data_IF_679168418727
#
_entry.id   IF_679168418727
#
_cell.length_a   1.000
_cell.length_b   1.000
_cell.length_c   1.000
_cell.angle_alpha   90.00
_cell.angle_beta   90.00
_cell.angle_gamma   90.00
#
_symmetry.space_group_name_H-M   'P 1'
#
loop_
_entity.id
_entity.type
_entity.pdbx_description
1 polymer ?
#
# COMPACT_ATOMS: atom_id res chain seq x y z
N UNK A 1 25.17 13.99 -6.74
CA UNK A 1 24.02 14.30 -5.85
C UNK A 1 23.29 13.32 -6.49
N UNK A 2 22.65 12.13 -5.58
CA UNK A 2 21.99 10.89 -6.32
C UNK A 2 20.72 11.23 -6.50
N UNK A 3 20.09 10.58 -7.19
CA UNK A 3 18.82 10.70 -7.71
C UNK A 3 17.36 10.75 -6.33
N UNK A 4 17.94 10.08 -5.36
CA UNK A 4 17.08 10.79 -4.31
C UNK A 4 17.60 11.80 -3.41
N UNK A 5 18.16 12.63 -3.69
CA UNK A 5 18.47 14.30 -3.06
C UNK A 5 17.37 15.15 -4.41
N UNK A 6 17.18 15.18 -5.36
CA UNK A 6 16.33 15.40 -6.57
C UNK A 6 14.74 14.48 -5.89
N UNK A 7 14.28 13.83 -5.75
CA UNK A 7 13.26 13.01 -5.18
C UNK A 7 12.98 13.50 -3.95
N UNK A 8 13.42 13.66 -3.00
CA UNK A 8 13.57 14.27 -1.66
C UNK A 8 12.66 15.75 -1.82
N UNK A 9 13.16 16.72 -2.53
CA UNK A 9 13.24 18.17 -1.90
C UNK A 9 11.91 18.48 -3.80
N UNK A 10 11.56 17.60 -4.51
CA UNK A 10 9.88 17.37 -5.18
C UNK A 10 9.16 17.06 -4.06
N UNK A 11 9.28 16.15 -3.47
CA UNK A 11 7.97 15.50 -2.59
C UNK A 11 8.45 16.67 -1.10
N UNK A 12 9.40 17.01 -0.65
CA UNK A 12 9.34 17.92 0.33
C UNK A 12 8.25 19.32 0.48
N UNK A 13 7.93 19.44 -0.61
CA UNK A 13 7.46 20.85 -0.87
C UNK A 13 6.01 21.00 -0.70
N UNK A 14 4.80 20.10 0.22
CA UNK A 14 3.92 19.64 0.04
C UNK A 14 3.00 20.22 1.69
N UNK A 15 3.77 20.91 2.65
CA UNK A 15 3.69 21.69 3.66
C UNK A 15 2.46 23.15 3.60
N UNK A 16 1.19 22.98 3.20
CA UNK A 16 0.33 23.82 3.07
C UNK A 16 -0.27 23.97 4.42
N UNK A 17 0.24 24.76 5.47
CA UNK A 17 -0.31 25.56 6.64
C UNK A 17 -1.91 25.79 6.09
N UNK A 18 -2.78 24.86 6.52
CA UNK A 18 -4.11 25.12 6.70
C UNK A 18 -4.14 25.90 8.25
N UNK A 19 -4.34 27.22 8.40
CA UNK A 19 -4.51 27.76 9.90
C UNK A 19 -6.14 27.74 9.68
N UNK A 20 -6.91 27.16 10.36
CA UNK A 20 -8.58 27.57 10.62
C UNK A 20 -8.48 27.15 11.77
N UNK A 21 -8.67 28.25 13.00
CA UNK A 21 -8.96 28.77 14.43
C UNK A 21 -10.83 28.20 14.31
N UNK A 22 -11.04 27.91 15.03
CA UNK A 22 -12.67 27.10 15.49
C UNK A 22 -13.76 27.11 16.73
N UNK A 23 -13.67 27.26 17.58
CA UNK A 23 -14.44 26.93 18.81
C UNK A 23 -15.82 26.51 18.91
N UNK A 24 -16.23 25.84 19.15
CA UNK A 24 -17.25 24.84 18.95
C UNK A 24 -17.73 24.00 20.07
N UNK A 25 -18.09 23.87 21.30
CA UNK A 25 -18.80 22.38 21.83
C UNK A 25 -19.83 22.38 21.64
N UNK A 26 -19.93 20.91 21.53
CA UNK A 26 -21.32 20.29 22.13
C UNK A 26 -21.10 18.54 22.26
N UNK A 27 -21.10 17.90 23.53
CA UNK A 27 -20.90 16.65 23.87
C UNK A 27 -22.37 15.79 23.16
N UNK A 28 -22.77 14.75 22.90
CA UNK A 28 -23.45 13.63 23.38
C UNK A 28 -22.85 12.44 22.96
N UNK A 29 -22.69 11.56 24.13
CA UNK A 29 -22.61 10.07 24.16
C UNK A 29 -23.73 9.43 23.70
N UNK A 30 -23.30 8.86 22.34
CA UNK A 30 -23.86 7.30 22.34
C UNK A 30 -23.09 5.80 21.86
N UNK A 31 -23.10 5.45 22.56
CA UNK A 31 -22.25 4.04 22.66
C UNK A 31 -22.49 3.14 21.10
N UNK A 32 -20.94 2.99 20.84
CA UNK A 32 -20.82 2.51 19.51
C UNK A 32 -19.76 1.69 19.56
N UNK A 33 -20.28 0.56 19.63
CA UNK A 33 -19.11 -0.93 20.13
C UNK A 33 -17.84 -0.54 19.23
N UNK A 34 -16.65 -0.13 19.85
CA UNK A 34 -15.37 -0.37 19.59
C UNK A 34 -14.62 -1.28 19.10
N UNK A 35 -14.51 -1.00 17.53
CA UNK A 35 -13.77 -2.50 16.73
C UNK A 35 -12.46 -2.17 16.92
N UNK A 36 -11.94 -1.63 17.92
CA UNK A 36 -10.55 -1.89 17.40
C UNK A 36 -9.64 -1.06 16.18
N UNK A 37 -9.94 0.19 15.71
CA UNK A 37 -9.26 0.88 14.72
C UNK A 37 -8.49 1.99 15.38
N UNK A 38 -8.24 1.78 16.57
CA UNK A 38 -7.27 3.25 17.68
C UNK A 38 -6.23 3.24 16.37
N UNK A 39 -6.00 4.47 15.51
CA UNK A 39 -4.69 4.51 15.17
C UNK A 39 -3.68 5.76 15.71
N UNK A 40 -3.85 5.10 17.14
CA UNK A 40 -2.65 5.76 18.10
C UNK A 40 -1.34 4.92 18.62
N UNK A 41 -0.83 4.76 17.72
CA UNK A 41 0.96 4.53 18.33
C UNK A 41 1.28 5.37 19.06
N UNK A 42 1.44 5.70 20.50
CA UNK A 42 1.99 5.75 21.35
C UNK A 42 3.53 5.97 20.94
N UNK A 43 4.50 6.46 20.74
CA UNK A 43 6.10 6.63 20.73
C UNK A 43 6.25 6.40 21.73
N UNK A 44 6.71 5.22 22.53
CA UNK A 44 7.35 4.23 23.33
C UNK A 44 9.05 4.16 22.88
N UNK A 45 9.78 4.28 24.11
CA UNK A 45 11.58 3.88 24.26
C UNK A 45 11.97 2.65 23.32
N UNK A 46 12.11 2.88 22.38
CA UNK A 46 12.95 1.05 21.88
C UNK A 46 13.63 0.09 22.72
N UNK A 47 13.02 -1.13 23.17
CA UNK A 47 13.10 -2.24 24.18
C UNK A 47 13.73 -3.21 22.53
N UNK A 48 15.30 -3.37 22.89
CA UNK A 48 15.21 -4.69 22.37
C UNK A 48 15.12 -6.22 22.59
N UNK A 49 14.19 -6.44 21.16
CA UNK A 49 13.10 -7.79 21.32
C UNK A 49 12.83 -7.70 19.95
N UNK A 50 12.34 -8.44 18.99
CA UNK A 50 11.79 -8.41 17.79
C UNK A 50 10.71 -7.52 17.79
N UNK A 51 10.99 -6.56 16.73
CA UNK A 51 10.01 -5.44 17.22
C UNK A 51 8.65 -5.99 16.08
N UNK A 52 7.57 -6.08 17.21
CA UNK A 52 6.19 -6.32 16.78
C UNK A 52 5.79 -5.04 16.14
N UNK A 53 4.70 -5.07 14.86
CA UNK A 53 4.18 -3.94 15.00
C UNK A 53 3.07 -3.69 15.36
N UNK A 54 1.83 -2.73 15.96
CA UNK A 54 0.33 -2.94 16.03
C UNK A 54 0.38 -2.04 14.96
N UNK A 55 -0.46 -1.94 14.15
CA UNK A 55 -1.42 -0.93 13.43
C UNK A 55 -2.43 -1.82 12.67
N UNK A 56 -3.48 -1.54 12.35
CA UNK A 56 -4.54 -1.18 11.52
C UNK A 56 -4.24 -1.10 10.03
N UNK A 57 -5.61 -1.48 9.24
CA UNK A 57 -5.22 -1.11 7.56
C UNK A 57 -6.50 -0.05 7.37
N UNK A 58 -6.53 0.84 8.24
CA UNK A 58 -7.59 2.10 8.45
C UNK A 58 -7.33 2.37 7.09
N UNK A 59 -5.52 3.47 7.06
CA UNK A 59 -5.45 4.08 5.53
C UNK A 59 -5.40 3.42 4.51
N UNK A 60 -4.91 1.91 4.33
CA UNK A 60 -4.96 1.04 3.12
C UNK A 60 -6.26 0.87 2.35
N UNK A 61 -7.29 1.49 3.19
CA UNK A 61 -8.47 1.14 2.88
C UNK A 61 -8.95 2.75 2.01
N UNK A 62 -8.42 3.78 2.31
CA UNK A 62 -8.91 4.59 1.42
C UNK A 62 -8.64 4.47 0.00
N UNK A 63 -7.74 3.64 -0.37
CA UNK A 63 -7.60 3.27 -1.57
C UNK A 63 -8.95 2.61 -2.48
N UNK A 64 -9.33 2.43 -1.64
CA UNK A 64 -10.44 1.46 -2.42
C UNK A 64 -11.85 1.73 -1.84
N UNK A 65 -12.16 2.27 -1.16
CA UNK A 65 -13.38 2.56 0.10
C UNK A 65 -13.32 4.11 -0.29
N UNK A 66 -14.59 4.79 0.00
CA UNK A 66 -14.29 6.32 -0.09
C UNK A 66 -14.92 7.01 1.07
N UNK A 67 -15.38 6.17 2.14
CA UNK A 67 -16.01 6.16 3.76
C UNK A 67 -16.05 4.90 4.51
N UNK A 68 -15.71 5.30 5.78
CA UNK A 68 -16.25 4.53 6.87
C UNK A 68 -17.45 3.78 6.69
N UNK A 69 -18.43 3.96 6.23
CA UNK A 69 -19.95 3.38 5.65
C UNK A 69 -19.90 2.15 4.91
N UNK A 70 -19.38 2.61 3.62
CA UNK A 70 -18.71 1.70 2.67
C UNK A 70 -17.52 0.28 2.88
N UNK A 71 -16.63 0.68 4.11
CA UNK A 71 -15.83 -0.42 4.61
C UNK A 71 -16.57 -0.86 4.97
N UNK A 72 -17.56 -0.82 5.96
CA UNK A 72 -18.39 -1.64 7.27
C UNK A 72 -19.31 -2.52 6.59
N UNK A 73 -19.87 -2.09 4.96
CA UNK A 73 -20.59 -2.80 4.19
C UNK A 73 -19.81 -3.62 3.64
N UNK A 74 -18.84 -3.26 3.12
CA UNK A 74 -17.40 -4.26 2.70
C UNK A 74 -17.07 -5.82 3.24
N UNK A 75 -16.92 -5.03 4.45
CA UNK A 75 -16.49 -6.09 6.13
C UNK A 75 -17.64 -7.01 6.02
N UNK A 76 -18.76 -6.57 5.86
CA UNK A 76 -20.12 -7.14 6.28
C UNK A 76 -20.18 -8.26 5.15
N UNK A 77 -20.35 -7.96 3.86
CA UNK A 77 -20.72 -8.95 2.47
C UNK A 77 -19.47 -9.69 2.58
N UNK A 78 -18.44 -9.47 2.95
CA UNK A 78 -17.20 -10.35 2.89
C UNK A 78 -17.23 -11.36 4.06
N UNK A 79 -17.63 -11.59 5.20
CA UNK A 79 -18.69 -11.87 6.24
C UNK A 79 -19.42 -13.30 5.68
N UNK A 80 -20.14 -12.45 5.22
CA UNK A 80 -21.54 -13.16 5.09
C UNK A 80 -21.74 -13.71 3.57
N UNK A 81 -20.72 -13.13 2.21
CA UNK A 81 -20.69 -14.16 0.76
C UNK A 81 -19.64 -14.51 0.95
N UNK A 82 -18.61 -14.43 1.30
CA UNK A 82 -17.50 -14.48 1.20
C UNK A 82 -16.86 -15.81 1.41
N UNK A 83 -15.62 -16.05 0.18
CA UNK A 83 -15.22 -17.56 0.08
C UNK A 83 -14.61 -17.63 1.33
N UNK A 84 -14.45 -19.10 1.90
CA UNK A 84 -13.13 -19.61 3.07
C UNK A 84 -12.43 -20.12 2.46
N UNK A 85 -11.14 -19.63 3.15
CA UNK A 85 -9.93 -19.85 2.93
C UNK A 85 -9.03 -20.60 4.12
N UNK A 86 -8.61 -21.82 4.18
CA UNK A 86 -7.39 -22.39 5.33
C UNK A 86 -6.63 -22.15 5.36
N UNK A 87 -5.54 -21.72 6.57
CA UNK A 87 -4.53 -21.54 6.51
C UNK A 87 -4.01 -22.84 7.12
N UNK A 88 -2.30 -22.86 6.79
CA UNK A 88 -1.77 -24.18 7.56
C UNK A 88 -1.54 -23.68 9.08
N UNK A 89 -1.76 -22.72 9.96
CA UNK A 89 -2.04 -22.57 11.05
C UNK A 89 -3.23 -22.57 11.58
N UNK A 90 -3.11 -23.79 12.45
CA UNK A 90 -4.45 -24.20 13.38
C UNK A 90 -5.36 -23.14 13.79
N UNK A 91 -6.47 -23.41 13.66
CA UNK A 91 -8.05 -22.20 13.87
C UNK A 91 -7.78 -20.86 13.33
N UNK A 92 -6.89 -20.92 12.29
CA UNK A 92 -6.97 -19.94 11.43
C UNK A 92 -7.35 -19.76 10.41
N UNK A 93 -8.50 -19.12 9.83
CA UNK A 93 -8.96 -19.17 8.40
C UNK A 93 -9.33 -17.63 7.70
N UNK A 94 -9.21 -17.50 6.37
CA UNK A 94 -9.93 -15.96 5.86
C UNK A 94 -10.63 -16.11 5.17
N UNK A 95 -11.38 -15.07 4.89
CA UNK A 95 -12.82 -14.74 4.06
C UNK A 95 -12.44 -14.11 3.33
N UNK A 96 -12.77 -14.35 1.62
CA UNK A 96 -12.08 -13.29 0.81
C UNK A 96 -13.85 -12.86 0.22
N UNK A 97 -13.67 -11.84 -0.07
CA UNK A 97 -14.72 -11.63 -0.95
C UNK A 97 -14.64 -10.00 -1.96
N UNK A 98 -14.72 -10.50 -3.25
CA UNK A 98 -14.38 -9.26 -4.14
C UNK A 98 -14.23 -9.79 -5.67
N UNK A 99 -14.64 -9.29 -6.14
CA UNK A 99 -14.43 -9.48 -8.33
C UNK A 99 -13.25 -8.87 -8.94
N UNK A 100 -12.82 -9.97 -9.50
CA UNK A 100 -11.27 -9.20 -10.04
C UNK A 100 -9.75 -9.01 -9.49
N UNK A 101 -9.83 -7.88 -9.80
CA UNK A 101 -8.38 -7.36 -9.30
C UNK A 101 -7.74 -7.19 -7.80
N UNK A 102 -8.80 -6.62 -7.01
CA UNK A 102 -8.72 -6.38 -5.73
C UNK A 102 -10.03 -7.18 -4.88
N UNK A 103 -10.15 -7.94 -3.67
CA UNK A 103 -10.63 -8.21 -3.16
C UNK A 103 -10.66 -7.89 -1.25
N UNK A 104 -11.63 -8.36 -0.66
CA UNK A 104 -11.20 -7.99 0.54
C UNK A 104 -10.65 -8.94 1.40
N UNK A 105 -9.83 -9.26 2.66
CA UNK A 105 -9.63 -10.08 3.12
C UNK A 105 -9.79 -10.03 4.59
N UNK A 106 -10.63 -11.38 5.35
CA UNK A 106 -10.79 -10.63 6.29
C UNK A 106 -10.14 -12.02 7.29
N UNK A 107 -9.36 -11.64 8.21
CA UNK A 107 -8.53 -12.72 8.84
C UNK A 107 -9.33 -13.57 10.34
N UNK A 108 -9.33 -14.38 10.79
CA UNK A 108 -9.81 -14.84 11.72
C UNK A 108 -9.39 -15.99 12.38
N UNK A 109 -9.39 -15.82 13.97
CA UNK A 109 -8.89 -16.99 14.54
C UNK A 109 -9.96 -17.07 16.10
N UNK A 110 -9.97 -18.90 16.02
CA UNK A 110 -11.36 -19.45 16.73
C UNK A 110 -12.48 -18.87 16.07
N UNK A 111 -12.92 -18.32 15.00
CA UNK A 111 -14.52 -17.51 14.48
C UNK A 111 -13.65 -16.27 14.32
N UNK A 112 -13.25 -15.47 15.71
CA UNK A 112 -13.14 -14.25 15.95
C UNK A 112 -12.24 -13.38 14.64
N UNK A 113 -13.08 -12.30 14.46
CA UNK A 113 -11.97 -11.33 13.71
C UNK A 113 -10.96 -10.88 13.94
N UNK A 114 -9.62 -11.17 13.22
CA UNK A 114 -8.31 -10.33 13.78
C UNK A 114 -7.82 -9.38 12.97
N UNK A 115 -8.19 -9.20 11.85
CA UNK A 115 -7.95 -7.83 10.76
C UNK A 115 -8.88 -7.92 9.53
N UNK A 116 -8.81 -7.13 9.01
CA UNK A 116 -9.31 -6.80 7.76
C UNK A 116 -8.26 -6.13 6.72
N UNK A 117 -8.01 -6.66 5.13
CA UNK A 117 -7.16 -5.44 4.23
C UNK A 117 -7.96 -5.99 3.45
N UNK A 118 -7.30 -5.08 2.23
CA UNK A 118 -7.69 -4.76 0.82
C UNK A 118 -6.42 -5.64 0.30
N UNK A 119 -6.47 -6.47 -0.93
CA UNK A 119 -5.62 -7.67 -1.49
C UNK A 119 -5.73 -7.13 -3.21
N UNK A 120 -4.65 -6.63 -3.10
CA UNK A 120 -4.11 -6.69 -5.23
C UNK A 120 -3.74 -7.96 -5.63
N UNK A 121 -4.39 -8.33 -6.93
CA UNK A 121 -3.73 -8.77 -7.94
C UNK A 121 -2.39 -8.16 -8.66
N UNK A 122 -1.23 -8.75 -7.89
CA UNK A 122 0.05 -8.24 -8.57
C UNK A 122 0.97 -8.65 -9.81
N UNK A 123 1.86 -8.52 -9.97
CA UNK A 123 2.97 -8.32 -11.36
C UNK A 123 3.73 -9.59 -10.41
N UNK A 124 3.81 -10.96 -10.94
CA UNK A 124 5.38 -11.43 -10.92
C UNK A 124 6.27 -11.17 -11.46
N UNK A 125 7.17 -11.85 -10.01
CA UNK A 125 8.34 -11.44 -10.32
C UNK A 125 9.11 -12.17 -10.00
N UNK A 126 10.35 -12.93 -10.27
CA UNK A 126 11.81 -13.56 -9.13
C UNK A 126 12.61 -12.80 -8.75
N UNK A 127 12.46 -13.31 -7.29
CA UNK A 127 12.81 -12.14 -6.34
C UNK A 127 13.47 -12.66 -4.84
N UNK A 128 14.01 -12.14 -4.55
CA UNK A 128 14.67 -12.54 -3.14
C UNK A 128 13.87 -12.21 -1.58
N UNK A 129 13.15 -12.59 -0.55
CA UNK A 129 12.77 -12.59 0.85
C UNK A 129 13.79 -12.69 1.63
N UNK A 130 14.39 -11.58 1.98
CA UNK A 130 15.90 -11.40 2.86
C UNK A 130 15.31 -11.42 3.91
N UNK A 131 14.43 -10.32 4.36
CA UNK A 131 13.46 -10.38 5.99
C UNK A 131 12.11 -10.91 6.02
N UNK A 132 12.02 -10.80 7.05
CA UNK A 132 10.49 -10.87 7.52
C UNK A 132 10.48 -10.70 8.87
N UNK A 133 9.37 -9.49 8.80
CA UNK A 133 8.85 -8.51 10.41
C UNK A 133 7.37 -9.34 11.04
N UNK A 134 7.14 -9.97 11.89
CA UNK A 134 5.50 -10.67 12.30
C UNK A 134 5.15 -9.23 12.58
N UNK A 135 4.05 -9.23 12.24
CA UNK A 135 3.03 -7.97 12.92
C UNK A 135 2.50 -8.88 14.69
N UNK A 136 2.12 -7.62 15.59
CA UNK A 136 1.32 -8.35 16.65
C UNK A 136 0.39 -9.24 16.62
N UNK A 137 -0.34 -9.36 15.34
CA UNK A 137 -1.36 -10.55 15.70
C UNK A 137 -1.22 -12.05 14.93
N UNK A 138 0.31 -12.24 14.53
CA UNK A 138 0.75 -13.23 14.01
C UNK A 138 0.98 -13.85 13.11
N UNK A 139 -0.40 -13.43 12.54
CA UNK A 139 -1.03 -13.60 11.02
C UNK A 139 -0.49 -13.00 9.87
N UNK A 140 0.30 -11.60 10.26
CA UNK A 140 0.75 -10.86 9.35
C UNK A 140 1.77 -10.01 9.45
N UNK A 141 2.21 -10.01 8.35
CA UNK A 141 4.14 -9.66 8.68
C UNK A 141 4.71 -8.84 7.36
N UNK A 142 5.32 -7.83 7.54
CA UNK A 142 6.75 -6.81 6.54
C UNK A 142 7.45 -8.42 6.23
N UNK A 143 7.63 -7.76 4.81
CA UNK A 143 8.70 -8.43 4.35
C UNK A 143 9.74 -7.60 3.72
N UNK A 144 11.10 -7.82 3.96
CA UNK A 144 12.20 -7.16 2.92
C UNK A 144 12.33 -8.21 1.72
N UNK A 145 11.93 -7.27 0.25
CA UNK A 145 12.15 -8.17 -1.01
C UNK A 145 13.27 -7.23 -1.99
N UNK A 146 13.74 -8.37 -2.59
CA UNK A 146 15.27 -7.89 -2.98
C UNK A 146 14.50 -8.09 -5.13
N UNK A 147 13.79 -7.01 -5.53
CA UNK A 147 13.69 -6.76 -7.01
C UNK A 147 14.72 -5.72 -7.89
N UNK A 148 15.69 -6.98 -8.53
CA UNK A 148 16.50 -6.39 -9.39
C UNK A 148 17.77 -5.61 -8.14
N UNK A 149 17.91 -3.80 -8.58
CA UNK A 149 18.53 -3.43 -8.03
C UNK A 149 17.86 -2.93 -6.54
N UNK A 150 16.62 -3.14 -6.19
CA UNK A 150 15.93 -2.39 -4.64
C UNK A 150 16.05 -3.19 -4.13
N UNK A 151 16.30 -3.49 -2.95
CA UNK A 151 15.84 -4.08 -1.60
C UNK A 151 14.69 -2.67 -0.89
N UNK A 152 13.71 -3.57 -0.60
CA UNK A 152 12.22 -3.11 -0.16
C UNK A 152 12.06 -3.07 1.10
N UNK A 153 11.27 -2.79 2.00
CA UNK A 153 9.74 -3.57 2.75
C UNK A 153 8.42 -3.17 1.98
N UNK A 154 7.82 -4.34 2.43
CA UNK A 154 6.51 -4.93 1.88
C UNK A 154 5.57 -5.26 2.40
N UNK A 155 4.43 -5.21 2.71
CA UNK A 155 3.36 -5.91 3.15
C UNK A 155 3.12 -7.38 2.90
N UNK A 156 2.99 -8.56 3.65
CA UNK A 156 3.08 -9.85 2.82
C UNK A 156 1.91 -10.69 3.33
N UNK A 157 0.63 -9.88 2.61
CA UNK A 157 -0.69 -10.53 2.27
C UNK A 157 -0.58 -11.80 2.10
N UNK A 158 0.46 -12.57 1.92
CA UNK A 158 0.07 -14.30 2.32
C UNK A 158 0.53 -14.87 3.97
N UNK A 159 1.22 -13.93 4.42
CA UNK A 159 1.96 -14.48 5.85
C UNK A 159 0.88 -15.23 6.65
N UNK A 160 -0.75 -15.07 6.95
CA UNK A 160 -1.35 -16.21 7.35
C UNK A 160 -1.71 -17.35 6.84
N UNK A 161 -0.95 -17.97 5.71
CA UNK A 161 -1.51 -19.07 5.26
C UNK A 161 -1.04 -20.11 5.74
N UNK A 162 0.82 -19.54 6.39
CA UNK A 162 1.58 -20.57 7.15
C UNK A 162 2.43 -20.38 8.52
N UNK A 163 1.32 -18.98 8.39
CA UNK A 163 2.38 -18.73 9.61
C UNK A 163 3.67 -17.99 9.55
N UNK A 164 3.39 -17.24 8.16
CA UNK A 164 5.09 -16.83 7.86
C UNK A 164 5.35 -16.72 6.29
N UNK A 165 6.38 -15.96 6.10
CA UNK A 165 6.68 -16.08 4.68
C UNK A 165 8.45 -16.78 4.44
N UNK A 166 8.27 -17.95 3.58
CA UNK A 166 9.53 -18.47 3.27
C UNK A 166 10.45 -17.19 3.09
N UNK A 167 12.03 -17.16 3.51
CA UNK A 167 13.12 -16.66 3.10
C UNK A 167 13.82 -17.19 1.68
N UNK A 168 14.58 -16.23 1.37
CA UNK A 168 14.91 -16.80 0.22
C UNK A 168 14.49 -16.65 -1.32
N UNK A 169 14.92 -17.35 -2.40
CA UNK A 169 14.58 -16.91 -3.73
C UNK A 169 13.27 -17.58 -3.94
N UNK A 170 12.80 -16.88 -4.86
CA UNK A 170 11.15 -17.11 -5.71
C UNK A 170 10.54 -16.36 -6.17
N UNK A 171 9.41 -16.81 -6.49
CA UNK A 171 8.29 -15.87 -7.52
C UNK A 171 7.54 -15.25 -6.32
N UNK A 172 7.49 -14.20 -6.02
CA UNK A 172 6.45 -12.86 -5.71
C UNK A 172 5.75 -12.37 -6.79
N UNK A 173 4.72 -11.96 -6.20
CA UNK A 173 3.66 -11.04 -6.94
C UNK A 173 3.73 -9.73 -6.39
N UNK A 174 4.14 -8.78 -6.78
CA UNK A 174 3.78 -7.20 -6.34
C UNK A 174 2.77 -6.55 -6.77
N UNK A 175 2.06 -6.01 -6.27
CA UNK A 175 1.24 -4.67 -6.50
C UNK A 175 1.70 -3.42 -5.25
N UNK A 176 0.55 -2.86 -5.88
CA UNK A 176 0.34 -1.80 -5.13
C UNK A 176 -0.81 -0.54 -4.57
N UNK A 177 -1.35 -0.50 -3.90
CA UNK A 177 -2.50 0.66 -3.59
C UNK A 177 -1.90 2.21 -3.33
N UNK A 178 -2.45 2.89 -4.52
CA UNK A 178 -2.11 4.27 -3.90
C UNK A 178 -3.39 5.69 -3.39
N UNK A 179 -2.54 5.84 -2.17
CA UNK A 179 -4.03 6.87 -1.82
C UNK A 179 -4.14 8.53 -2.17
N UNK A 180 -3.28 8.80 -2.89
CA UNK A 180 -3.49 9.79 -3.58
C UNK A 180 -2.51 10.23 -4.65
N UNK A 181 -3.14 9.38 -6.27
CA UNK A 181 -2.34 9.54 -7.29
C UNK A 181 -2.70 10.95 -8.21
N UNK A 182 -1.67 11.27 -8.77
CA UNK A 182 -1.97 12.54 -9.45
C UNK A 182 -0.88 12.24 -11.28
N UNK A 183 -1.58 13.17 -11.90
CA UNK A 183 -0.83 13.51 -12.92
C UNK A 183 0.66 14.62 -12.49
N UNK A 184 1.38 14.24 -12.94
CA UNK A 184 3.10 14.77 -12.33
C UNK A 184 2.98 15.90 -13.76
N UNK A 185 3.19 17.03 -13.25
CA UNK A 185 3.47 17.73 -15.01
C UNK A 185 5.15 17.43 -15.34
N UNK A 186 5.65 17.45 -15.99
CA UNK A 186 7.10 17.68 -16.39
C UNK A 186 7.58 18.94 -15.54
N UNK A 187 9.00 18.27 -14.93
CA UNK A 187 9.94 19.93 -14.46
C UNK A 187 11.03 19.31 -14.47
N UNK A 188 11.76 20.13 -15.21
CA UNK A 188 12.77 20.55 -15.36
C UNK A 188 13.62 21.06 -14.30
N UNK A 189 15.01 20.68 -13.58
CA UNK A 189 15.35 21.37 -12.60
C UNK A 189 16.93 21.31 -13.01
N UNK A 190 17.59 22.32 -12.87
CA UNK A 190 19.28 22.62 -13.15
C UNK A 190 19.75 22.16 -11.87
N UNK A 191 20.83 21.40 -11.91
CA UNK A 191 21.84 20.80 -11.01
C UNK A 191 22.86 21.35 -10.80
N UNK A 192 23.54 21.39 -9.60
CA UNK A 192 24.60 22.76 -8.95
C UNK A 192 25.74 22.37 -9.96
N UNK A 193 26.36 21.61 -11.02
CA UNK A 193 26.92 21.53 -11.52
C UNK A 193 26.97 22.24 -13.21
N UNK A 194 25.41 22.65 -13.40
CA UNK A 194 25.09 23.65 -14.31
C UNK A 194 24.45 22.17 -15.52
N UNK A 195 24.18 21.51 -15.30
CA UNK A 195 23.20 20.00 -16.07
C UNK A 195 21.81 20.79 -15.82
N UNK A 196 20.78 19.82 -17.10
CA UNK A 196 19.79 19.81 -16.42
C UNK A 196 18.94 18.62 -16.44
N UNK A 197 18.22 18.66 -15.40
CA UNK A 197 17.36 16.98 -14.69
C UNK A 197 16.14 16.99 -15.24
N UNK A 198 15.63 16.24 -15.63
CA UNK A 198 13.94 16.39 -16.05
C UNK A 198 12.74 14.82 -15.25
N UNK A 199 12.20 15.20 -14.65
CA UNK A 199 11.42 14.44 -13.57
C UNK A 199 10.74 13.26 -14.51
N UNK A 200 11.11 14.13 -15.95
CA UNK A 200 9.63 12.98 -17.04
C UNK A 200 10.53 11.72 -17.55
N UNK A 201 9.34 10.40 -16.88
CA UNK A 201 10.18 9.32 -17.45
C UNK A 201 10.67 8.48 -16.12
N UNK A 202 10.91 8.86 -14.53
CA UNK A 202 11.51 8.20 -13.49
C UNK A 202 10.51 7.51 -13.11
N UNK A 203 11.29 6.30 -12.76
CA UNK A 203 10.59 5.44 -12.38
C UNK A 203 11.59 5.13 -11.10
N UNK A 204 10.72 5.33 -9.94
CA UNK A 204 11.14 5.18 -8.16
C UNK A 204 10.31 5.09 -7.32
N UNK A 205 10.85 5.07 -5.87
CA UNK A 205 9.98 5.17 -4.61
C UNK A 205 11.06 5.37 -3.40
N UNK A 206 10.75 6.27 -2.18
CA UNK A 206 10.96 6.20 -1.28
C UNK A 206 10.37 5.87 -0.35
N UNK A 207 10.89 5.80 0.84
CA UNK A 207 10.21 5.66 2.42
C UNK A 207 9.32 6.87 2.57
N UNK A 208 8.43 6.88 2.94
CA UNK A 208 7.62 8.25 3.53
C UNK A 208 7.97 8.05 4.68
N UNK A 209 8.37 9.59 5.33
CA UNK A 209 8.24 9.86 6.32
C UNK A 209 7.15 9.84 7.71
N UNK A 210 7.16 9.08 8.84
CA UNK A 210 5.99 9.46 9.21
C UNK A 210 4.86 7.82 9.01
N UNK A 211 5.59 7.16 7.83
CA UNK A 211 4.27 6.33 6.63
C UNK A 211 4.60 5.01 7.81
N UNK A 212 3.93 4.08 7.37
CA UNK A 212 4.10 2.56 7.14
C UNK A 212 5.67 2.10 6.81
N UNK A 213 5.54 0.83 6.95
CA UNK A 213 6.90 0.43 6.51
C UNK A 213 7.29 0.09 5.57
N UNK A 214 5.82 -0.25 4.68
CA UNK A 214 5.61 0.04 3.35
C UNK A 214 4.65 0.41 2.51
N UNK A 215 4.81 1.90 2.99
CA UNK A 215 4.62 3.26 2.43
C UNK A 215 5.62 4.08 1.84
N UNK A 216 5.56 4.01 1.24
CA UNK A 216 6.35 4.99 -0.52
C UNK A 216 5.47 6.30 -0.97
N UNK A 217 6.63 6.88 -0.48
CA UNK A 217 6.67 8.32 -2.02
C UNK A 217 6.84 8.08 -3.68
N UNK A 218 6.25 7.95 -4.60
CA UNK A 218 6.57 7.21 -5.61
C UNK A 218 6.84 8.50 -6.98
N UNK A 219 7.54 8.12 -7.95
CA UNK A 219 6.73 8.72 -9.87
C UNK A 219 7.48 7.50 -10.38
N UNK A 220 6.40 7.40 -11.65
CA UNK A 220 6.25 6.53 -12.78
C UNK A 220 5.65 7.04 -13.84
N UNK A 221 5.84 6.68 -15.06
CA UNK A 221 5.40 6.41 -16.07
C UNK A 221 4.34 5.17 -16.44
N UNK A 222 2.67 5.96 -16.34
CA UNK A 222 1.72 4.87 -16.68
C UNK A 222 2.11 3.71 -17.87
N UNK A 223 1.82 2.76 -18.17
CA UNK A 223 2.47 1.81 -19.39
C UNK A 223 1.11 1.43 -20.10
N UNK A 224 0.13 1.01 -18.94
CA UNK A 224 -1.23 0.48 -19.29
C UNK A 224 -2.10 1.01 -18.26
N UNK A 225 -3.39 1.68 -18.68
CA UNK A 225 -4.68 1.94 -17.64
C UNK A 225 -5.17 0.83 -17.66
N UNK A 226 -6.31 0.20 -16.51
CA UNK A 226 -7.42 -0.54 -16.92
C UNK A 226 -8.62 0.00 -16.01
N UNK A 227 -9.75 0.01 -16.37
CA UNK A 227 -10.85 0.36 -15.21
C UNK A 227 -11.67 -0.77 -14.57
N UNK A 228 -11.29 -1.01 -13.75
CA UNK A 228 -11.97 -2.12 -12.64
C UNK A 228 -12.53 -1.92 -11.49
N UNK A 229 -13.52 -2.52 -11.09
CA UNK A 229 -14.62 -2.31 -10.18
C UNK A 229 -13.80 -2.76 -9.01
N UNK A 230 -13.26 -1.93 -7.98
CA UNK A 230 -13.38 -1.93 -6.36
C UNK A 230 -14.28 -1.90 -5.65
N UNK A 231 -14.96 -3.07 -4.93
CA UNK A 231 -15.66 -3.47 -3.93
C UNK A 231 -17.33 -2.56 -5.02
N UNK A 232 -17.58 -1.69 -3.76
CA UNK A 232 -19.19 -0.90 -4.54
C UNK A 232 -18.90 0.65 -5.29
N UNK A 233 -17.50 0.28 -5.75
CA UNK A 233 -17.05 1.79 -6.80
C UNK A 233 -16.02 1.68 -7.97
N UNK A 234 -16.62 2.18 -8.55
CA UNK A 234 -15.45 2.15 -10.15
C UNK A 234 -13.90 2.37 -9.22
N UNK A 235 -13.23 2.20 -10.05
CA UNK A 235 -11.16 2.41 -9.83
C UNK A 235 -10.90 2.18 -11.38
N UNK A 236 -9.31 1.69 -10.97
CA UNK A 236 -8.04 1.78 -12.05
C UNK A 236 -7.26 1.61 -11.35
N UNK A 237 -6.88 0.04 -12.22
CA UNK A 237 -5.65 -0.11 -11.96
C UNK A 237 -4.32 0.32 -12.79
N UNK A 238 -3.41 0.75 -12.78
CA UNK A 238 -2.23 1.47 -13.93
C UNK A 238 -0.96 0.19 -13.89
N UNK A 239 -0.58 -0.15 -14.72
CA UNK A 239 0.80 -0.16 -15.05
C UNK A 239 1.62 0.13 -15.04
N UNK A 240 3.10 0.15 -13.41
CA UNK A 240 3.92 1.42 -13.82
C UNK A 240 5.41 0.71 -13.66
N UNK A 241 6.35 1.23 -14.29
CA UNK A 241 7.34 0.46 -13.60
C UNK A 241 7.80 0.88 -12.19
N UNK A 242 8.05 -0.01 -11.27
CA UNK A 242 8.56 0.56 -9.72
C UNK A 242 10.17 1.04 -9.74
N UNK A 243 11.08 -0.25 -10.68
CA UNK A 243 12.03 0.24 -10.77
C UNK A 243 12.50 -0.26 -12.06
N UNK A 244 13.40 0.10 -12.52
CA UNK A 244 14.70 -0.23 -13.29
C UNK A 244 16.50 -0.41 -13.26
N UNK A 245 16.73 -2.14 -13.97
CA UNK A 245 17.83 -2.42 -13.93
C UNK A 245 19.35 -1.60 -14.59
N UNK A 246 20.00 -1.56 -14.59
CA UNK A 246 21.31 -1.06 -15.15
C UNK A 246 21.19 -0.89 -16.99
N UNK A 247 20.82 -2.12 -17.33
CA UNK A 247 20.50 -2.32 -18.64
C UNK A 247 19.38 -1.96 -19.42
N UNK A 248 18.62 -0.86 -18.38
CA UNK A 248 17.08 -0.54 -18.64
C UNK A 248 16.10 -1.41 -19.12
N UNK A 249 15.78 -2.36 -18.51
CA UNK A 249 14.49 -3.66 -17.70
C UNK A 249 14.15 -3.26 -16.77
N UNK A 250 12.38 -3.49 -16.88
CA UNK A 250 11.55 -2.44 -16.05
C UNK A 250 11.25 -3.51 -14.92
N UNK A 251 10.61 -3.31 -14.01
CA UNK A 251 10.40 -4.51 -12.75
C UNK A 251 8.94 -3.13 -12.65
N UNK A 252 7.77 -3.98 -13.25
CA UNK A 252 6.53 -3.34 -13.05
C UNK A 252 5.29 -4.01 -12.36
N UNK A 253 4.80 -3.26 -11.63
CA UNK A 253 3.62 -3.30 -11.18
C UNK A 253 2.08 -2.90 -11.10
N UNK A 254 1.23 -3.75 -11.16
CA UNK A 254 -0.09 -3.11 -10.66
C UNK A 254 -0.24 -2.13 -9.64
N UNK A 255 -0.94 -0.55 -9.90
CA UNK A 255 -1.01 0.57 -8.79
C UNK A 255 -2.75 1.10 -9.28
N UNK A 256 -3.38 0.43 -7.91
CA UNK A 256 -4.57 0.25 -7.90
C UNK A 256 -5.22 1.68 -6.94
N UNK A 257 -6.00 2.48 -7.46
CA UNK A 257 -6.97 3.63 -6.96
C UNK A 257 -8.22 3.66 -7.51
N UNK A 258 -8.86 3.60 -6.29
CA UNK A 258 -10.26 4.41 -6.34
C UNK A 258 -10.31 5.68 -7.45
N UNK A 259 -11.48 5.43 -7.92
CA UNK A 259 -11.61 6.91 -8.89
C UNK A 259 -11.84 8.40 -7.66
N UNK A 260 -12.33 8.25 -6.69
CA UNK A 260 -12.42 9.06 -5.51
C UNK A 260 -11.14 9.25 -5.13
N UNK A 261 -9.70 8.68 -5.40
CA UNK A 261 -8.61 8.89 -4.61
C UNK A 261 -7.61 9.55 -5.77
N UNK A 262 -8.08 9.71 -7.04
CA UNK A 262 -7.43 10.33 -7.88
C UNK A 262 -7.41 11.81 -8.01
N UNK A 263 -6.53 12.34 -7.87
CA UNK A 263 -6.58 14.34 -7.88
C UNK A 263 -6.43 14.36 -9.48
N UNK A 264 -7.54 15.53 -9.50
CA UNK A 264 -7.52 15.79 -11.00
C UNK A 264 -8.07 14.79 -11.93
N UNK A 265 -7.60 14.52 -12.99
CA UNK A 265 -7.34 13.85 -14.41
C UNK A 265 -7.11 12.69 -14.33
N UNK A 266 -7.60 11.79 -14.36
CA UNK A 266 -7.11 10.54 -14.32
C UNK A 266 -5.92 10.40 -15.42
N UNK A 267 -4.89 9.48 -14.99
CA UNK A 267 -3.78 9.72 -15.72
C UNK A 267 -3.81 8.77 -16.91
N UNK A 268 -3.37 8.63 -17.96
CA UNK A 268 -3.45 7.90 -19.35
C UNK A 268 -2.32 7.66 -19.30
N UNK A 269 -2.02 6.06 -20.58
CA UNK A 269 -0.76 5.85 -20.75
C UNK A 269 0.12 6.96 -21.28
N UNK A 270 1.50 6.61 -21.38
CA UNK A 270 2.39 7.75 -21.23
C UNK A 270 2.37 9.02 -20.56
N UNK A 271 1.32 9.63 -19.18
CA UNK A 271 1.62 10.98 -18.76
C UNK A 271 2.24 9.78 -17.30
N UNK A 272 3.09 10.67 -16.97
CA UNK A 272 3.94 10.46 -15.42
C UNK A 272 2.79 10.56 -14.33
N UNK A 273 2.85 10.08 -13.23
CA UNK A 273 2.20 9.82 -12.59
C UNK A 273 3.06 9.40 -10.75
N UNK A 274 2.26 10.44 -10.25
CA UNK A 274 3.03 10.49 -8.58
C UNK A 274 2.22 10.30 -7.34
N UNK A 275 2.44 10.11 -6.26
CA UNK A 275 1.60 10.24 -4.91
C UNK A 275 2.38 9.22 -3.93
N UNK A 276 1.83 8.69 -2.72
CA UNK A 276 1.70 8.34 -1.71
C UNK A 276 1.23 6.95 -2.01
N UNK A 277 2.35 5.35 -2.05
CA UNK A 277 1.29 4.16 -2.34
C UNK A 277 1.92 3.20 -1.21
N UNK A 278 1.25 1.73 -0.84
CA UNK A 278 0.87 1.36 0.27
C UNK A 278 1.43 -0.30 -0.88
N UNK A 279 2.29 -0.95 -0.84
CA UNK A 279 3.10 -1.93 -1.03
C UNK A 279 2.82 -3.13 -0.37
N UNK A 280 2.30 -4.07 -1.49
CA UNK A 280 1.89 -5.36 -1.36
C UNK A 280 2.97 -6.66 -1.86
N UNK A 281 3.13 -7.75 -1.01
CA UNK A 281 4.05 -8.88 -1.87
C UNK A 281 2.50 -10.15 -1.12
N UNK A 282 3.25 -11.18 -2.38
CA UNK A 282 2.14 -12.33 -2.27
C UNK A 282 3.48 -13.37 -2.16
N UNK A 283 4.05 -14.21 -1.84
CA UNK A 283 4.60 -15.44 -1.97
C UNK A 283 4.17 -16.45 -2.59
N UNK A 284 4.38 -17.15 -3.70
CA UNK A 284 3.54 -17.96 -4.36
C UNK A 284 4.44 -19.78 -3.88
#
# INVERSE_FOLDING_TARGET
>A
MGLFDAVRRVFGRGDRAGTGAGDGASASDEDGGDWGLDAEAAAGDPQPGPRRRGGGHGRHWDTAVANDETLREVIATTLDDGQVRSSRVPDVDAVEYGTGALRCRVLRRDGDVVTAYPVAEGVAHESTVTEVTPWATDLEADATVVLGPEEFATYASSAWIAGGVPLGDGTVEIAALAYAPERTEESTYQTEDGGEFSTSGIAGFVPVDGGGVADYAFQSTVREIQRVPLFTANGYRFRVPLTRDGDGGEYETWLYAGAHAIDGRVPEAGDDVSGVFWVQTAVQ
#
